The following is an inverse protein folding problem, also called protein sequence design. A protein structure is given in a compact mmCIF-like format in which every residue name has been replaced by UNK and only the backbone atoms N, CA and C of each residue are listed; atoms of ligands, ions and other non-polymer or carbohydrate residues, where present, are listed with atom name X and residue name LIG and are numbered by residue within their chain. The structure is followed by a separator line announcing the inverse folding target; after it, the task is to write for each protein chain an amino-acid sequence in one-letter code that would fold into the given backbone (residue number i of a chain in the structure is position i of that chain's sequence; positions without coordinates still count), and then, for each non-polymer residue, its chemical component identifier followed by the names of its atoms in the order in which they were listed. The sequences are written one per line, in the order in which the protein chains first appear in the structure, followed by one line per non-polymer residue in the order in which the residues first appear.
data_IF_338744923737
#
_entry.id   IF_338744923737
#
_cell.length_a   1.000
_cell.length_b   1.000
_cell.length_c   1.000
_cell.angle_alpha   90.00
_cell.angle_beta   90.00
_cell.angle_gamma   90.00
#
_symmetry.space_group_name_H-M   'P 1'
#
loop_
_entity.id
_entity.type
_entity.pdbx_description
1 polymer ?
#
# COMPACT_ATOMS: atom_id res chain seq x y z
N UNK A 1 -13.67 20.62 -19.47
CA UNK A 1 -13.73 20.01 -17.96
C UNK A 1 -15.34 20.35 -17.34
N UNK A 2 -15.78 21.76 -17.72
CA UNK A 2 -16.79 22.27 -17.56
C UNK A 2 -18.24 21.38 -17.92
N UNK A 3 -17.88 20.87 -19.47
CA UNK A 3 -18.71 19.57 -20.17
C UNK A 3 -18.80 18.09 -18.96
N UNK A 4 -17.60 18.22 -18.74
CA UNK A 4 -17.51 16.68 -17.69
C UNK A 4 -18.34 17.13 -16.59
N UNK A 5 -18.35 18.45 -16.15
CA UNK A 5 -18.96 18.23 -14.83
C UNK A 5 -20.13 18.60 -14.69
N UNK A 6 -21.16 18.83 -15.62
CA UNK A 6 -22.34 19.05 -16.59
C UNK A 6 -22.79 17.62 -16.74
N UNK A 7 -21.76 16.47 -17.52
CA UNK A 7 -22.08 15.34 -17.34
C UNK A 7 -22.35 14.44 -16.50
N UNK A 8 -21.12 14.89 -15.05
CA UNK A 8 -20.88 14.03 -14.42
C UNK A 8 -22.02 14.55 -12.80
N UNK A 9 -22.90 15.63 -12.89
CA UNK A 9 -23.98 16.04 -12.36
C UNK A 9 -25.45 15.33 -12.55
N UNK A 10 -25.27 14.49 -13.63
CA UNK A 10 -26.20 13.79 -14.22
C UNK A 10 -25.96 11.87 -13.94
N UNK A 11 -24.59 11.72 -13.07
CA UNK A 11 -24.41 10.58 -12.80
C UNK A 11 -24.29 10.09 -11.29
N UNK A 12 -25.11 10.74 -11.21
CA UNK A 12 -25.88 10.22 -9.19
C UNK A 12 -26.30 9.22 -9.10
N UNK A 13 -25.78 8.11 -10.01
CA UNK A 13 -25.93 6.57 -9.39
C UNK A 13 -24.46 5.97 -10.02
N UNK A 14 -23.47 6.37 -10.60
CA UNK A 14 -22.20 5.86 -10.90
C UNK A 14 -21.83 5.40 -9.69
N UNK A 15 -21.88 3.63 -9.62
CA UNK A 15 -20.89 3.12 -8.52
C UNK A 15 -19.03 3.25 -8.45
N UNK A 16 -18.93 3.56 -9.70
CA UNK A 16 -17.53 3.66 -9.71
C UNK A 16 -17.05 4.75 -10.87
N UNK A 17 -16.62 6.04 -10.01
CA UNK A 17 -15.56 7.19 -11.41
C UNK A 17 -14.28 7.18 -11.18
N UNK A 18 -13.48 6.10 -11.78
CA UNK A 18 -11.86 5.99 -12.50
C UNK A 18 -11.83 6.95 -13.13
N UNK A 19 -11.10 7.92 -12.72
CA UNK A 19 -10.26 8.92 -14.20
C UNK A 19 -8.78 8.53 -13.70
N UNK A 20 -7.73 8.30 -14.78
CA UNK A 20 -6.56 8.64 -14.80
C UNK A 20 -6.42 9.74 -14.76
N UNK A 21 -5.52 10.65 -13.93
CA UNK A 21 -4.92 11.60 -13.51
C UNK A 21 -3.26 11.83 -13.64
N UNK A 22 -2.99 12.86 -14.89
CA UNK A 22 -1.70 12.98 -14.87
C UNK A 22 -1.15 13.90 -14.42
N UNK A 23 -0.10 14.06 -13.86
CA UNK A 23 0.60 14.95 -13.11
C UNK A 23 -0.15 15.92 -12.24
N UNK A 24 0.66 16.65 -11.22
CA UNK A 24 0.19 17.46 -10.14
C UNK A 24 -0.72 18.60 -10.53
N UNK A 25 -0.16 19.31 -11.45
CA UNK A 25 -1.60 20.49 -11.77
C UNK A 25 -2.90 19.85 -12.35
N UNK A 26 -3.14 18.42 -12.34
CA UNK A 26 -4.61 18.42 -13.15
C UNK A 26 -4.83 17.77 -11.58
N UNK A 27 -3.73 16.75 -10.40
CA UNK A 27 -4.21 16.37 -9.41
C UNK A 27 -5.11 17.69 -8.36
N UNK A 28 -4.66 19.34 -8.52
CA UNK A 28 -5.01 20.01 -7.24
C UNK A 28 -6.07 20.58 -8.34
N UNK A 29 -5.82 20.50 -9.77
CA UNK A 29 -7.22 21.34 -10.50
C UNK A 29 -8.13 20.16 -10.30
N UNK A 30 -8.13 19.05 -10.05
CA UNK A 30 -8.96 18.02 -10.00
C UNK A 30 -9.72 17.95 -7.72
N UNK A 31 -8.91 18.05 -7.40
CA UNK A 31 -9.48 17.88 -5.72
C UNK A 31 -9.81 18.97 -5.59
N UNK A 32 -9.79 20.63 -6.61
CA UNK A 32 -11.00 21.47 -6.63
C UNK A 32 -12.40 21.63 -6.55
N UNK A 33 -12.24 20.69 -7.11
CA UNK A 33 -14.02 20.32 -7.08
C UNK A 33 -14.45 19.63 -6.18
N UNK A 34 -15.42 19.81 -5.05
CA UNK A 34 -15.84 19.31 -4.30
C UNK A 34 -16.75 17.60 -4.92
N UNK A 35 -17.42 17.61 -6.23
CA UNK A 35 -18.06 16.92 -6.55
C UNK A 35 -17.57 15.61 -6.67
N UNK A 36 -15.78 15.78 -7.11
CA UNK A 36 -14.64 14.22 -7.50
C UNK A 36 -14.12 14.25 -6.53
N UNK A 37 -14.42 15.26 -4.84
CA UNK A 37 -13.20 15.09 -3.75
C UNK A 37 -14.94 13.70 -3.06
N UNK A 38 -15.84 14.45 -3.07
CA UNK A 38 -17.61 13.06 -2.54
C UNK A 38 -18.08 12.33 -3.51
N UNK A 39 -17.52 12.26 -4.68
CA UNK A 39 -17.92 10.89 -5.76
C UNK A 39 -17.09 9.99 -6.09
N UNK A 40 -15.47 10.37 -5.92
CA UNK A 40 -14.18 9.58 -6.56
C UNK A 40 -14.03 8.20 -5.47
N UNK A 41 -14.53 6.85 -5.82
CA UNK A 41 -13.97 5.78 -5.52
C UNK A 41 -12.65 5.05 -5.54
N UNK A 42 -12.47 5.62 -6.80
CA UNK A 42 -11.06 4.75 -7.40
C UNK A 42 -9.92 6.09 -8.32
N UNK A 43 -8.82 6.35 -7.58
CA UNK A 43 -7.90 6.95 -8.65
C UNK A 43 -6.69 6.71 -8.78
N UNK A 44 -6.47 6.78 -10.06
CA UNK A 44 -5.10 6.54 -10.76
C UNK A 44 -4.73 7.59 -10.89
N UNK A 45 -3.60 7.74 -10.19
CA UNK A 45 -2.34 8.45 -10.64
C UNK A 45 -1.12 8.29 -11.39
N UNK A 46 -1.54 8.44 -12.44
CA UNK A 46 -0.15 8.03 -14.12
C UNK A 46 0.74 9.25 -14.19
N UNK A 47 1.82 8.96 -14.46
CA UNK A 47 3.03 9.60 -15.32
C UNK A 47 3.58 10.77 -14.38
N UNK A 48 3.51 10.90 -12.91
CA UNK A 48 4.23 11.68 -11.94
C UNK A 48 5.22 12.21 -11.96
N UNK A 49 5.66 13.05 -12.59
CA UNK A 49 7.19 13.64 -12.66
C UNK A 49 7.71 14.05 -11.07
N UNK A 50 6.74 14.04 -10.35
CA UNK A 50 7.27 14.89 -9.16
C UNK A 50 8.35 13.68 -8.29
N UNK A 51 9.29 14.14 -7.31
CA UNK A 51 10.55 13.60 -6.74
C UNK A 51 9.49 12.71 -5.49
N UNK A 52 8.80 13.84 -4.93
CA UNK A 52 8.13 13.42 -4.08
C UNK A 52 6.77 13.60 -3.79
N UNK A 53 5.74 12.91 -3.18
CA UNK A 53 4.80 12.85 -3.13
C UNK A 53 4.20 13.16 -2.12
N UNK A 54 2.92 13.60 -1.90
CA UNK A 54 2.52 14.05 -0.10
C UNK A 54 1.13 13.77 -0.46
N UNK A 55 1.05 12.25 0.30
CA UNK A 55 -0.39 11.99 0.02
C UNK A 55 -1.86 12.26 0.73
N UNK A 56 -1.33 13.42 2.00
CA UNK A 56 -2.46 14.44 2.68
C UNK A 56 -2.90 15.19 2.12
N UNK A 57 -3.16 15.31 0.34
CA UNK A 57 -3.84 16.21 -0.57
C UNK A 57 -4.91 15.24 -0.66
N UNK A 58 -4.94 13.99 -0.70
CA UNK A 58 -6.27 13.06 -0.56
C UNK A 58 -6.61 13.36 0.56
N UNK A 59 -6.31 13.49 1.40
CA UNK A 59 -6.61 13.60 2.97
C UNK A 59 -8.47 13.52 3.46
N UNK A 60 -8.96 13.98 1.96
CA UNK A 60 -10.42 14.75 2.33
C UNK A 60 -11.27 14.22 1.10
N UNK A 61 -11.11 12.99 0.24
CA UNK A 61 -11.40 11.86 -0.45
C UNK A 61 -12.59 11.08 0.45
N UNK A 62 -13.93 11.32 0.47
CA UNK A 62 -14.74 10.94 1.77
C UNK A 62 -15.14 9.26 1.26
N UNK A 63 -14.70 9.06 -0.02
CA UNK A 63 -15.44 7.74 -0.54
C UNK A 63 -14.17 6.93 -1.58
N UNK A 64 -12.58 7.42 -1.44
CA UNK A 64 -11.45 6.86 -1.66
C UNK A 64 -11.65 5.26 -1.37
N UNK A 65 -12.06 4.53 -2.28
CA UNK A 65 -11.64 2.76 -1.68
C UNK A 65 -10.30 2.22 -2.82
N UNK A 66 -10.29 3.16 -3.92
CA UNK A 66 -8.61 2.03 -4.52
C UNK A 66 -8.12 3.65 -4.81
N UNK A 67 -6.63 3.94 -4.71
CA UNK A 67 -5.74 4.20 -4.78
C UNK A 67 -4.57 3.51 -5.31
N UNK A 68 -4.28 3.58 -7.00
CA UNK A 68 -3.41 3.39 -7.65
C UNK A 68 -2.57 4.36 -8.24
N UNK A 69 -0.74 3.92 -8.10
CA UNK A 69 0.24 4.92 -8.91
C UNK A 69 0.71 4.09 -10.27
N UNK A 70 1.01 4.52 -10.98
CA UNK A 70 0.75 4.25 -12.48
C UNK A 70 1.97 5.03 -13.25
N UNK A 71 3.21 4.13 -13.39
CA UNK A 71 4.54 4.44 -13.80
C UNK A 71 5.00 6.01 -13.29
N UNK A 72 4.81 6.03 -12.15
CA UNK A 72 5.41 7.39 -11.28
C UNK A 72 7.06 7.12 -11.48
N UNK A 73 7.71 7.24 -12.52
CA UNK A 73 9.03 6.76 -12.16
C UNK A 73 9.93 7.95 -11.50
N UNK A 74 9.19 9.05 -11.15
CA UNK A 74 10.78 9.75 -10.76
C UNK A 74 10.31 9.61 -9.23
N UNK A 75 9.52 9.52 -8.67
CA UNK A 75 8.92 9.75 -7.19
C UNK A 75 9.96 9.00 -6.61
N UNK A 76 10.29 9.33 -5.63
CA UNK A 76 10.97 8.37 -4.52
C UNK A 76 10.10 8.38 -3.00
N UNK A 77 9.98 8.96 -2.52
CA UNK A 77 9.61 9.22 -1.41
C UNK A 77 7.45 9.40 -1.75
N UNK A 78 6.45 9.13 -0.54
CA UNK A 78 5.30 9.48 -0.38
C UNK A 78 5.46 10.04 0.91
N UNK A 79 5.37 10.84 1.28
CA UNK A 79 5.41 11.62 2.26
C UNK A 79 4.18 11.99 2.97
N UNK A 80 3.80 12.47 4.29
CA UNK A 80 2.63 12.59 5.65
C UNK A 80 2.80 13.79 5.79
N UNK A 81 3.42 14.51 5.54
CA UNK A 81 3.67 16.13 5.65
C UNK A 81 2.56 16.74 5.73
N UNK A 82 2.04 17.76 6.31
CA UNK A 82 1.15 18.97 6.21
C UNK A 82 1.64 19.67 5.71
N UNK A 83 1.24 20.19 4.67
CA UNK A 83 1.88 21.46 3.69
C UNK A 83 1.73 23.04 4.37
N UNK A 84 1.32 22.75 5.70
CA UNK A 84 1.58 23.80 6.37
C UNK A 84 2.11 23.81 8.07
N UNK A 85 2.94 24.20 8.57
CA UNK A 85 3.08 24.74 10.03
C UNK A 85 2.28 24.69 10.90
N UNK A 86 1.42 25.73 10.54
CA UNK A 86 0.57 26.24 11.77
C UNK A 86 -0.75 25.39 12.04
N UNK A 87 -0.87 25.24 13.05
CA UNK A 87 -2.15 24.31 13.44
C UNK A 87 -2.19 22.90 14.01
N UNK A 88 -1.46 22.49 14.66
CA UNK A 88 -1.67 21.16 15.36
C UNK A 88 -3.03 22.04 16.45
N UNK A 89 -4.03 21.94 16.34
CA UNK A 89 -5.20 21.57 17.25
C UNK A 89 -5.77 20.20 16.73
N UNK A 90 -5.72 18.93 16.66
CA UNK A 90 -6.37 17.69 17.43
C UNK A 90 -5.30 17.03 17.46
N UNK A 91 -5.47 15.86 18.69
CA UNK A 91 -4.56 14.85 19.15
C UNK A 91 -5.18 13.93 18.19
N UNK A 92 -5.79 13.63 17.26
CA UNK A 92 -6.65 12.66 16.04
C UNK A 92 -5.69 12.50 15.26
N UNK A 93 -4.65 11.60 15.36
CA UNK A 93 -4.10 10.45 14.71
C UNK A 93 -5.94 9.53 14.65
N UNK A 94 -7.06 10.03 14.07
CA UNK A 94 -7.91 9.22 13.84
C UNK A 94 -7.78 8.81 12.21
N UNK A 95 -7.62 7.67 12.41
CA UNK A 95 -6.95 7.02 11.54
C UNK A 95 -8.08 7.29 10.12
N UNK A 96 -6.80 8.08 8.56
CA UNK A 96 -7.44 9.13 7.85
C UNK A 96 -7.86 7.42 6.74
N UNK A 97 -8.18 8.37 5.35
CA UNK A 97 -8.39 6.89 4.49
C UNK A 97 -9.28 5.96 5.10
N UNK A 98 -9.88 6.38 5.76
CA UNK A 98 -10.80 5.67 6.16
C UNK A 98 -11.76 4.22 5.30
N UNK A 99 -11.78 4.54 4.26
CA UNK A 99 -12.79 4.55 2.74
C UNK A 99 -11.91 3.36 2.09
N UNK A 100 -10.34 3.83 1.97
CA UNK A 100 -9.20 3.28 1.18
C UNK A 100 -9.16 1.76 2.06
N UNK A 101 -9.42 0.80 0.69
CA UNK A 101 -9.49 -0.70 1.03
C UNK A 101 -8.70 -1.79 0.24
N UNK A 102 -7.95 -0.60 -1.21
CA UNK A 102 -7.17 -1.24 -2.24
C UNK A 102 -5.89 -0.29 -2.42
N UNK A 103 -4.53 -0.69 -2.40
CA UNK A 103 -3.76 0.05 -2.80
C UNK A 103 -2.63 -0.76 -4.11
N UNK A 104 -2.65 -0.04 -5.18
CA UNK A 104 -1.42 -0.60 -5.95
C UNK A 104 -0.59 0.46 -6.32
N UNK A 105 0.79 -0.22 -6.99
CA UNK A 105 1.70 0.43 -7.36
C UNK A 105 2.61 -0.22 -8.44
N UNK A 106 2.48 0.16 -9.70
CA UNK A 106 3.03 -0.10 -11.23
C UNK A 106 4.17 0.58 -11.46
N UNK A 107 5.20 -0.38 -11.61
CA UNK A 107 6.52 0.37 -12.03
C UNK A 107 6.78 2.02 -11.48
N UNK A 108 6.60 2.70 -10.75
CA UNK A 108 7.32 3.47 -9.78
C UNK A 108 8.42 2.85 -9.24
N UNK A 109 9.55 3.02 -10.59
CA UNK A 109 10.82 2.34 -9.98
C UNK A 109 12.17 2.82 -9.05
N UNK A 110 11.78 4.15 -8.09
CA UNK A 110 12.31 4.95 -7.72
C UNK A 110 12.23 5.10 -6.12
N UNK A 111 10.93 4.45 -5.83
CA UNK A 111 10.01 4.72 -4.36
C UNK A 111 10.52 3.52 -3.90
N UNK A 112 11.00 4.06 -2.27
CA UNK A 112 11.80 2.94 -1.62
C UNK A 112 10.59 2.31 -0.39
N UNK A 113 9.88 3.37 0.05
CA UNK A 113 8.84 2.56 1.14
C UNK A 113 7.68 2.63 0.64
N UNK A 114 6.21 2.28 1.09
CA UNK A 114 5.08 2.61 1.49
C UNK A 114 4.41 3.02 2.86
N UNK A 115 5.64 3.33 4.10
CA UNK A 115 5.38 3.84 5.05
C UNK A 115 3.80 4.26 5.67
N UNK A 116 3.29 5.17 4.20
CA UNK A 116 2.14 6.15 4.49
C UNK A 116 0.88 4.82 4.92
N UNK A 117 1.02 3.99 4.52
CA UNK A 117 -0.22 2.57 4.40
C UNK A 117 -0.81 2.60 5.46
N UNK A 118 -0.13 2.85 6.76
CA UNK A 118 -0.41 3.35 7.93
C UNK A 118 -1.52 4.03 8.70
N UNK A 119 -1.33 4.82 7.76
CA UNK A 119 -2.80 5.76 7.89
C UNK A 119 -4.18 5.49 7.51
N UNK A 120 -4.35 4.10 6.31
CA UNK A 120 -5.40 3.45 6.00
C UNK A 120 -5.86 1.93 6.94
N UNK A 121 -6.40 2.29 7.66
CA UNK A 121 -6.72 1.24 8.42
C UNK A 121 -7.37 -0.07 8.37
N UNK A 122 -8.08 0.52 7.09
CA UNK A 122 -9.20 -0.86 6.22
C UNK A 122 -8.81 -1.29 4.76
N UNK A 123 -7.17 -0.99 4.94
CA UNK A 123 -6.50 -1.86 4.15
C UNK A 123 -6.93 -2.91 3.93
N UNK A 124 -7.46 -4.06 2.75
CA UNK A 124 -7.32 -5.29 2.76
C UNK A 124 -6.52 -6.28 1.50
N UNK A 125 -6.49 -5.03 0.33
CA UNK A 125 -5.69 -5.60 -0.56
C UNK A 125 -4.46 -4.59 -0.60
N UNK A 126 -2.98 -5.26 -0.92
CA UNK A 126 -2.23 -4.36 -1.63
C UNK A 126 -1.53 -4.65 -2.61
N UNK A 127 -1.24 -4.21 -3.72
CA UNK A 127 0.01 -4.78 -4.41
C UNK A 127 0.86 -4.18 -5.07
N UNK A 128 1.62 -4.44 -5.39
CA UNK A 128 2.94 -3.73 -5.64
C UNK A 128 4.01 -4.56 -7.05
N UNK A 129 4.22 -3.84 -7.90
CA UNK A 129 4.19 -4.19 -9.15
C UNK A 129 5.51 -3.85 -10.05
N UNK A 130 6.68 -4.11 -10.44
CA UNK A 130 7.88 -3.50 -10.71
C UNK A 130 8.55 -2.93 -10.49
N UNK A 131 8.54 -2.19 -9.43
CA UNK A 131 9.21 -1.39 -8.44
C UNK A 131 10.59 -1.65 -7.78
N UNK A 132 11.42 -1.33 -8.89
CA UNK A 132 12.89 -1.85 -8.68
C UNK A 132 13.53 -1.39 -7.25
N UNK A 133 13.25 -0.38 -7.10
CA UNK A 133 13.82 0.04 -5.70
C UNK A 133 13.53 0.44 -4.42
N UNK A 134 12.13 -0.61 -4.37
CA UNK A 134 11.47 -0.74 -2.86
C UNK A 134 12.18 -1.18 -2.25
N UNK A 135 12.91 -1.30 -1.37
CA UNK A 135 13.38 -1.64 -0.13
C UNK A 135 12.57 -2.21 1.03
N UNK A 136 11.23 -1.83 1.39
CA UNK A 136 11.02 -2.28 2.58
C UNK A 136 9.04 -1.72 1.97
N UNK A 137 8.27 -2.02 2.74
CA UNK A 137 6.52 -1.97 2.71
C UNK A 137 6.60 -1.02 3.61
N UNK A 138 6.90 -1.12 5.07
CA UNK A 138 6.63 -0.34 5.92
C UNK A 138 8.26 -0.28 6.66
N UNK A 139 8.74 1.21 6.38
CA UNK A 139 10.14 1.14 7.23
C UNK A 139 9.80 1.90 8.83
N UNK A 140 10.70 0.52 9.62
CA UNK A 140 10.48 0.79 11.22
C UNK A 140 11.09 2.02 11.12
N UNK A 141 12.07 2.38 10.73
CA UNK A 141 12.94 4.22 10.99
C UNK A 141 12.23 5.09 11.03
N UNK A 142 11.16 4.91 10.14
CA UNK A 142 9.87 5.82 9.65
C UNK A 142 8.83 5.87 10.66
N UNK A 143 8.62 5.05 11.07
CA UNK A 143 7.75 4.77 12.48
C UNK A 143 8.23 4.89 13.61
N UNK A 144 9.24 5.14 13.87
CA UNK A 144 9.86 5.27 15.39
C UNK A 144 10.24 6.92 14.96
N UNK A 145 10.60 7.64 13.81
CA UNK A 145 10.31 8.58 14.29
C UNK A 145 8.99 9.73 14.38
N UNK A 146 8.16 9.03 13.80
CA UNK A 146 6.57 9.09 14.24
C UNK A 146 5.88 8.91 15.62
N UNK A 147 6.72 7.51 15.88
CA UNK A 147 6.05 7.91 17.62
C UNK A 147 7.35 8.47 18.65
N UNK A 148 8.43 8.69 18.28
CA UNK A 148 9.23 9.55 19.04
C UNK A 148 8.96 11.00 18.89
N UNK A 149 7.77 11.03 18.34
CA UNK A 149 7.16 12.79 18.05
C UNK A 149 5.92 12.92 18.97
N UNK A 150 5.52 11.82 18.82
CA UNK A 150 3.89 11.87 19.69
C UNK A 150 3.70 10.95 20.24
N UNK A 151 4.13 10.25 21.12
CA UNK A 151 4.67 9.41 22.50
C UNK A 151 3.19 8.39 22.27
N UNK A 152 3.05 8.10 21.19
CA UNK A 152 1.70 7.18 20.69
C UNK A 152 2.14 6.10 20.30
N UNK A 153 1.97 5.10 20.85
CA UNK A 153 2.50 3.84 19.68
C UNK A 153 1.12 3.40 18.71
N UNK A 154 1.97 3.63 17.28
CA UNK A 154 0.84 2.91 15.98
C UNK A 154 -0.22 1.74 16.14
N UNK A 155 -1.40 1.94 16.19
CA UNK A 155 -2.09 1.05 16.06
C UNK A 155 -1.17 -0.53 15.32
N UNK A 156 -0.88 -1.36 15.52
CA UNK A 156 -0.77 -2.95 14.72
C UNK A 156 -1.51 -2.45 12.78
N UNK A 157 -0.35 -2.23 12.02
CA UNK A 157 -1.14 -2.35 11.06
C UNK A 157 -1.42 -3.61 10.20
N UNK A 158 -1.97 -3.44 9.18
CA UNK A 158 -2.92 -4.60 8.27
C UNK A 158 -4.02 -5.63 9.05
N UNK A 159 -4.47 -5.08 9.76
CA UNK A 159 -5.29 -6.01 10.61
C UNK A 159 -6.61 -6.02 9.59
N UNK A 160 -6.72 -5.46 9.10
CA UNK A 160 -8.37 -5.57 8.13
C UNK A 160 -7.07 -6.54 6.76
N UNK A 161 -5.90 -6.72 6.45
CA UNK A 161 -5.00 -7.47 5.19
C UNK A 161 -5.76 -8.93 5.26
N UNK A 162 -6.27 -8.53 3.87
CA UNK A 162 -6.49 -10.05 2.90
C UNK A 162 -5.74 -10.74 1.93
N UNK A 163 -4.84 -9.81 1.22
CA UNK A 163 -4.75 -10.01 0.44
C UNK A 163 -2.93 -8.97 -0.25
N UNK A 164 -1.60 -10.06 -0.13
CA UNK A 164 -0.88 -9.06 -0.74
C UNK A 164 -0.18 -9.69 -1.42
N UNK A 165 -0.28 -8.80 -3.12
CA UNK A 165 0.64 -9.19 -4.30
C UNK A 165 1.76 -8.46 -4.05
N UNK A 166 3.45 -9.30 -4.53
CA UNK A 166 4.67 -8.87 -4.64
C UNK A 166 5.07 -8.93 -5.55
N UNK A 167 5.20 -8.38 -6.62
CA UNK A 167 5.68 -9.21 -8.31
C UNK A 167 7.04 -7.90 -8.43
N UNK A 168 8.47 -8.46 -8.71
CA UNK A 168 9.02 -7.89 -9.50
C UNK A 168 10.48 -6.77 -8.66
N UNK A 169 10.36 -6.96 -7.21
CA UNK A 169 10.49 -6.15 -5.91
C UNK A 169 12.12 -6.54 -5.89
N UNK A 170 13.19 -6.10 -6.88
CA UNK A 170 14.72 -6.97 -6.59
C UNK A 170 15.05 -6.78 -5.39
N UNK A 171 15.27 -5.33 -5.08
CA UNK A 171 15.66 -4.72 -3.70
C UNK A 171 14.53 -4.87 -2.73
N UNK A 172 13.57 -5.63 -2.50
CA UNK A 172 12.48 -5.26 -1.13
C UNK A 172 13.68 -6.24 -0.47
N UNK A 173 13.69 -6.29 0.64
CA UNK A 173 14.25 -7.01 2.26
C UNK A 173 12.97 -7.16 3.13
N UNK A 174 12.50 -6.59 3.45
CA UNK A 174 11.37 -7.31 4.11
C UNK A 174 10.28 -6.27 4.06
N UNK A 175 8.47 -7.05 4.44
CA UNK A 175 7.34 -6.10 4.16
C UNK A 175 7.54 -5.43 5.69
N UNK A 176 7.81 -5.79 6.66
CA UNK A 176 8.09 -5.46 8.17
C UNK A 176 9.01 -5.63 8.71
N UNK A 177 9.53 -5.35 9.98
CA UNK A 177 10.82 -5.72 10.40
C UNK A 177 10.28 -6.97 11.56
N UNK A 178 8.98 -6.17 12.33
CA UNK A 178 8.59 -6.70 13.31
C UNK A 178 7.34 -7.84 13.06
N UNK A 179 7.11 -9.24 13.52
CA UNK A 179 6.12 -9.91 12.81
C UNK A 179 4.53 -9.05 13.42
N UNK A 180 3.38 -9.78 12.32
CA UNK A 180 2.22 -9.07 12.10
C UNK A 180 1.21 -10.15 12.19
N UNK A 181 0.02 -9.80 13.23
CA UNK A 181 -0.89 -10.90 13.45
C UNK A 181 -1.40 -11.23 12.27
N UNK A 182 -1.95 -10.28 11.09
CA UNK A 182 -2.61 -10.88 9.91
C UNK A 182 -3.60 -11.85 9.95
N UNK A 183 -4.37 -11.13 11.15
CA UNK A 183 -5.44 -12.05 11.65
C UNK A 183 -6.67 -12.32 10.63
N UNK A 184 -6.87 -11.29 9.22
CA UNK A 184 -7.64 -11.39 7.61
C UNK A 184 -7.05 -12.24 6.59
N UNK A 185 -5.44 -12.46 6.95
CA UNK A 185 -4.69 -12.31 5.80
C UNK A 185 -5.06 -14.38 5.14
N UNK A 186 -5.56 -14.07 4.39
CA UNK A 186 -5.69 -15.36 3.25
C UNK A 186 -5.03 -15.58 2.20
N UNK A 187 -4.00 -14.26 1.06
CA UNK A 187 -3.12 -14.13 0.62
C UNK A 187 -1.75 -13.68 0.65
N UNK A 188 -0.74 -14.65 0.19
CA UNK A 188 0.61 -14.13 0.13
C UNK A 188 1.45 -14.31 -0.86
N UNK A 189 1.15 -13.69 -2.12
CA UNK A 189 1.68 -14.03 -3.65
C UNK A 189 2.91 -12.95 -3.68
N UNK A 190 4.11 -13.86 -3.95
CA UNK A 190 5.52 -13.13 -4.43
C UNK A 190 6.44 -13.60 -5.12
N UNK A 191 6.42 -13.27 -6.34
CA UNK A 191 7.25 -13.42 -7.53
C UNK A 191 8.12 -12.22 -8.11
N UNK A 192 9.70 -12.95 -8.14
CA UNK A 192 10.65 -12.25 -8.49
C UNK A 192 11.08 -11.12 -7.55
N UNK A 193 10.83 -11.10 -6.16
CA UNK A 193 11.21 -10.54 -5.17
C UNK A 193 12.78 -11.02 -4.79
N UNK A 194 13.57 -11.21 -5.26
CA UNK A 194 15.10 -11.52 -5.04
C UNK A 194 15.82 -11.74 -3.53
N UNK A 195 15.54 -10.32 -3.84
CA UNK A 195 15.58 -9.56 -1.90
C UNK A 195 15.02 -9.62 -1.17
N UNK A 196 14.04 -10.55 -0.92
CA UNK A 196 13.20 -10.42 0.03
C UNK A 196 13.22 -12.12 1.10
N UNK A 197 13.82 -12.06 2.43
CA UNK A 197 14.38 -13.11 2.78
C UNK A 197 13.44 -13.48 3.98
N UNK A 198 12.78 -11.84 4.77
CA UNK A 198 12.29 -12.07 5.88
C UNK A 198 10.64 -11.93 5.66
N UNK A 199 9.73 -13.08 6.07
CA UNK A 199 8.19 -12.56 6.36
C UNK A 199 7.92 -11.88 7.52
N UNK A 200 6.52 -11.25 7.89
CA UNK A 200 6.21 -10.64 8.93
C UNK A 200 5.57 -11.28 10.06
N UNK A 201 6.29 -13.38 9.59
CA UNK A 201 5.03 -14.12 10.33
C UNK A 201 6.18 -14.93 11.46
N UNK A 202 5.21 -15.18 12.89
CA UNK A 202 5.29 -16.05 14.15
C UNK A 202 4.17 -17.05 14.06
N UNK A 203 4.55 -17.49 15.38
CA UNK A 203 3.90 -18.87 15.73
C UNK A 203 2.46 -17.99 15.66
N UNK A 204 2.12 -16.76 15.93
CA UNK A 204 0.71 -15.86 16.14
C UNK A 204 -0.14 -15.36 15.23
N UNK A 205 0.71 -14.85 14.18
CA UNK A 205 0.21 -14.82 12.90
C UNK A 205 -0.30 -15.73 12.30
N UNK A 206 -1.59 -15.26 11.70
CA UNK A 206 -2.61 -15.73 10.86
C UNK A 206 -3.12 -17.18 11.44
N UNK A 207 -3.23 -16.80 12.97
CA UNK A 207 -3.55 -17.96 13.65
C UNK A 207 -5.02 -18.47 13.57
N UNK A 208 -5.59 -19.56 13.23
CA UNK A 208 -7.21 -19.63 12.87
C UNK A 208 -7.83 -18.90 11.50
N UNK A 209 -6.84 -18.72 10.63
CA UNK A 209 -7.00 -18.77 8.82
C UNK A 209 -6.41 -19.39 8.57
N UNK A 210 -6.92 -19.78 7.19
CA UNK A 210 -6.75 -20.43 5.99
C UNK A 210 -5.50 -19.81 5.19
N UNK A 211 -4.20 -19.37 5.25
CA UNK A 211 -3.37 -18.58 4.34
C UNK A 211 -2.76 -19.47 3.45
N UNK A 212 -2.81 -18.87 2.59
CA UNK A 212 -2.24 -19.60 1.12
C UNK A 212 -1.01 -18.92 0.89
N UNK A 213 0.52 -19.01 0.77
CA UNK A 213 1.66 -18.39 0.32
C UNK A 213 2.07 -18.74 -0.76
N UNK A 214 1.76 -18.01 -1.83
CA UNK A 214 2.61 -18.35 -2.92
C UNK A 214 4.33 -17.84 -3.84
N UNK A 215 5.10 -18.64 -3.92
CA UNK A 215 6.08 -18.19 -4.79
C UNK A 215 7.16 -19.47 -5.00
N UNK A 216 8.30 -18.83 -5.91
CA UNK A 216 8.91 -19.36 -6.39
C UNK A 216 9.22 -20.48 -4.95
N UNK A 217 10.12 -21.69 -5.97
CA UNK A 217 10.29 -22.85 -4.48
C UNK A 217 11.73 -22.01 -4.03
N UNK A 218 12.71 -21.94 -4.82
CA UNK A 218 13.84 -21.24 -4.95
C UNK A 218 13.86 -19.87 -4.04
N UNK A 219 12.67 -19.48 -3.98
CA UNK A 219 13.03 -18.09 -2.90
C UNK A 219 12.41 -18.55 -1.81
N UNK A 220 10.96 -19.50 -1.33
CA UNK A 220 10.96 -19.90 -0.14
C UNK A 220 11.92 -21.05 0.64
N UNK A 221 12.70 -21.40 -0.10
CA UNK A 221 14.06 -21.83 0.41
C UNK A 221 14.95 -21.36 0.91
N UNK A 222 15.20 -20.09 0.90
CA UNK A 222 15.57 -18.90 1.61
C UNK A 222 15.28 -18.01 2.51
N UNK A 223 13.99 -18.19 2.66
CA UNK A 223 13.33 -17.21 3.95
C UNK A 223 13.74 -17.81 4.69
N UNK A 224 14.55 -16.35 5.45
CA UNK A 224 15.00 -16.99 6.83
C UNK A 224 13.73 -16.76 8.03
N UNK A 225 13.28 -17.72 8.72
CA UNK A 225 12.63 -18.04 9.89
C UNK A 225 12.85 -17.38 11.10
N UNK A 226 11.82 -16.89 11.77
CA UNK A 226 12.32 -16.67 13.57
C UNK A 226 12.83 -18.14 14.36
N UNK A 227 11.97 -19.13 13.97
CA UNK A 227 12.62 -20.51 14.81
C UNK A 227 12.06 -21.48 13.76
N UNK A 228 12.24 -22.55 14.21
CA UNK A 228 11.92 -24.17 13.18
C UNK A 228 10.21 -23.87 13.44
N UNK A 229 9.89 -24.17 14.90
CA UNK A 229 8.66 -24.25 14.92
C UNK A 229 7.48 -22.85 14.19
N UNK A 230 7.96 -21.86 13.54
CA UNK A 230 7.43 -20.75 12.77
C UNK A 230 7.35 -21.58 11.38
N UNK A 231 8.58 -21.94 11.28
CA UNK A 231 8.92 -22.93 10.01
C UNK A 231 7.83 -23.95 9.42
N UNK A 232 7.91 -24.60 10.02
CA UNK A 232 7.15 -25.70 10.38
C UNK A 232 5.53 -25.86 10.41
N UNK A 233 5.14 -24.84 11.03
CA UNK A 233 3.78 -24.21 11.28
C UNK A 233 3.29 -23.58 9.36
N UNK A 234 4.16 -23.15 8.88
CA UNK A 234 3.70 -22.46 7.74
C UNK A 234 4.37 -23.33 6.17
N UNK A 235 5.00 -24.38 6.81
CA UNK A 235 5.32 -25.29 5.13
C UNK A 235 3.56 -25.46 4.97
N UNK A 236 2.82 -25.63 5.15
CA UNK A 236 1.26 -26.53 4.67
C UNK A 236 0.71 -25.17 3.89
N UNK A 237 0.92 -23.60 4.12
CA UNK A 237 0.53 -22.84 3.79
C UNK A 237 1.33 -22.68 2.41
N UNK A 238 2.19 -23.19 1.98
CA UNK A 238 3.41 -22.62 1.04
C UNK A 238 2.93 -23.52 -0.75
N UNK A 239 2.42 -22.72 -1.82
CA UNK A 239 1.91 -23.25 -2.70
C UNK A 239 2.90 -22.91 -3.69
N UNK A 240 3.79 -23.80 -4.59
CA UNK A 240 4.67 -23.06 -5.43
C UNK A 240 4.01 -22.90 -6.60
N UNK A 241 4.57 -21.46 -7.13
CA UNK A 241 4.56 -21.08 -8.43
C UNK A 241 4.81 -22.11 -9.61
N UNK A 242 4.57 -22.48 -10.70
CA UNK A 242 4.73 -23.17 -11.46
C UNK A 242 5.48 -21.94 -12.43
N UNK A 243 6.56 -22.22 -12.93
CA UNK A 243 7.23 -21.48 -13.75
C UNK A 243 6.74 -20.63 -15.18
N UNK A 244 6.05 -19.82 -14.65
CA UNK A 244 5.74 -18.78 -16.06
C UNK A 244 6.70 -18.81 -17.09
N UNK A 245 6.16 -19.17 -17.99
CA UNK A 245 6.59 -19.27 -19.50
C UNK A 245 6.51 -17.97 -20.11
N UNK A 246 7.37 -16.74 -20.12
CA UNK A 246 6.63 -15.33 -20.72
C UNK A 246 6.50 -15.96 -22.16
N UNK A 247 4.95 -15.17 -22.12
CA UNK A 247 4.62 -15.24 -23.63
C UNK A 247 5.08 -14.05 -24.42
#
# INVERSE_FOLDING_TARGET
MEKLIEELKGLQHLNILSIPIKGMSSLERFLSFNLFRCCTQALELSDFGVKVFNVLCLENMEHLETLEFLNCGSMKEIKMEKLHPWVFSSTNYTSRFQTLSTVRIFECNKLRDMTWLILAPNLSYIGIFGCKKMEEILSERKLDAVTGVIGISYPKPFLKLETLHLFRLPKLKSIYWNALPFPRMKLIHIFGCRGLKKLPLNSDSAKGNLLTIEGSKHWWARVEWENEATQYAFLPSFKPLASFKPA
#
